data_IF_972781926969
#
_entry.id   IF_972781926969
#
_cell.length_a   1.000
_cell.length_b   1.000
_cell.length_c   1.000
_cell.angle_alpha   90.00
_cell.angle_beta   90.00
_cell.angle_gamma   90.00
#
_symmetry.space_group_name_H-M   'P 1'
#
loop_
_entity.id
_entity.type
_entity.pdbx_description
1 polymer ?
#
# COMPACT_ATOMS: atom_id res chain seq x y z
N UNK A 1 -17.29 11.90 20.96
CA UNK A 1 -15.82 12.78 20.19
C UNK A 1 -14.77 12.69 20.45
N UNK A 2 -13.91 11.91 19.63
CA UNK A 2 -12.48 11.86 19.30
C UNK A 2 -12.15 12.33 18.70
N UNK A 3 -10.49 12.00 19.35
CA UNK A 3 -9.04 12.28 18.22
C UNK A 3 -9.12 11.60 17.21
N UNK A 4 -8.71 12.60 16.31
CA UNK A 4 -8.44 11.99 14.26
C UNK A 4 -7.46 11.18 14.55
N UNK A 5 -7.74 9.99 13.88
CA UNK A 5 -6.92 8.70 13.59
C UNK A 5 -6.09 9.31 12.35
N UNK A 6 -6.56 9.93 11.59
CA UNK A 6 -5.82 10.01 10.33
C UNK A 6 -6.28 11.38 9.69
N UNK A 7 -5.99 12.15 8.64
CA UNK A 7 -6.40 13.34 8.10
C UNK A 7 -7.40 12.58 6.74
N UNK A 8 -7.32 11.54 6.23
CA UNK A 8 -8.39 11.17 5.25
C UNK A 8 -9.61 11.47 5.75
N UNK A 9 -10.46 10.26 6.61
CA UNK A 9 -11.43 10.81 7.03
C UNK A 9 -12.46 12.08 7.43
N UNK A 10 -11.46 12.90 7.72
CA UNK A 10 -11.67 14.55 7.93
C UNK A 10 -12.01 15.32 6.45
N UNK A 11 -10.83 14.81 5.61
CA UNK A 11 -10.78 15.07 4.24
C UNK A 11 -12.54 14.44 3.61
N UNK A 12 -12.32 13.63 3.29
CA UNK A 12 -13.65 13.00 2.80
C UNK A 12 -14.86 13.96 3.61
N UNK A 13 -14.85 14.13 4.61
CA UNK A 13 -16.15 15.18 5.03
C UNK A 13 -16.21 16.42 3.97
N UNK A 14 -14.96 16.85 4.30
CA UNK A 14 -14.77 18.21 3.87
C UNK A 14 -15.63 18.32 2.28
N UNK A 15 -14.69 17.33 1.62
CA UNK A 15 -14.92 17.01 -0.28
C UNK A 15 -16.46 16.97 -0.05
N UNK A 16 -17.17 15.53 0.62
CA UNK A 16 -18.59 15.68 0.53
C UNK A 16 -19.55 16.33 0.44
N UNK A 17 -19.14 17.66 1.87
CA UNK A 17 -19.89 18.92 1.88
C UNK A 17 -19.59 19.61 0.68
N UNK A 18 -18.48 20.12 -0.01
CA UNK A 18 -18.10 21.19 -0.50
C UNK A 18 -18.34 21.00 -2.16
N UNK A 19 -18.21 20.03 -2.21
CA UNK A 19 -18.02 19.15 -3.70
C UNK A 19 -17.91 19.74 -4.78
N UNK A 20 -19.51 20.90 -4.92
CA UNK A 20 -20.01 21.51 -6.05
C UNK A 20 -19.19 22.87 -6.14
N UNK A 21 -18.19 23.60 -5.28
CA UNK A 21 -17.64 24.10 -4.89
C UNK A 21 -15.97 24.24 -5.29
N UNK A 22 -15.45 22.68 -5.11
CA UNK A 22 -14.28 22.62 -5.09
C UNK A 22 -13.88 22.01 -7.09
N UNK A 23 -12.45 22.43 -7.21
CA UNK A 23 -12.45 22.36 -8.87
C UNK A 23 -12.30 20.26 -8.59
N UNK A 24 -12.56 20.15 -10.19
CA UNK A 24 -11.79 19.01 -10.27
C UNK A 24 -10.95 18.45 -11.24
N UNK A 25 -9.84 17.69 -11.68
CA UNK A 25 -9.99 17.13 -9.88
C UNK A 25 -9.16 18.04 -8.66
N UNK A 26 -9.66 17.69 -7.67
CA UNK A 26 -9.16 18.47 -6.44
C UNK A 26 -7.78 18.01 -5.92
N UNK A 27 -6.93 18.83 -5.84
CA UNK A 27 -5.54 18.39 -5.43
C UNK A 27 -5.24 19.22 -4.11
N UNK A 28 -4.83 18.78 -2.74
CA UNK A 28 -5.15 19.40 -1.60
C UNK A 28 -3.56 18.33 -0.62
N UNK A 29 -3.16 19.29 0.09
CA UNK A 29 -2.13 18.72 0.82
C UNK A 29 -2.48 19.63 2.54
N UNK A 30 -2.28 18.60 3.23
CA UNK A 30 -2.70 18.51 4.78
C UNK A 30 -1.57 18.33 5.39
N UNK A 31 -1.51 18.93 6.80
CA UNK A 31 -0.59 19.32 7.38
C UNK A 31 -1.21 19.07 8.89
N UNK A 32 -1.54 18.18 9.74
CA UNK A 32 -1.67 18.11 11.46
C UNK A 32 -1.21 16.90 12.05
N UNK A 33 -1.83 17.12 13.22
CA UNK A 33 -1.81 16.44 14.25
C UNK A 33 -2.89 14.99 14.30
N UNK A 34 -1.95 14.11 14.10
CA UNK A 34 -2.64 12.40 14.56
C UNK A 34 -2.83 11.76 15.47
N UNK A 35 -3.61 10.66 16.19
CA UNK A 35 -3.37 10.33 17.01
C UNK A 35 -4.07 9.17 17.19
N UNK A 36 -3.24 8.31 17.60
CA UNK A 36 -3.08 6.54 17.51
C UNK A 36 -2.95 5.65 18.91
N UNK A 37 -3.80 4.77 19.70
CA UNK A 37 -4.11 4.51 20.36
C UNK A 37 -2.44 3.45 20.48
N UNK A 38 -1.74 3.04 19.30
CA UNK A 38 -0.97 2.18 19.30
C UNK A 38 0.19 2.22 20.75
N UNK A 39 1.03 0.95 20.70
CA UNK A 39 1.98 0.74 21.69
C UNK A 39 3.43 1.79 21.31
N UNK A 40 3.70 2.84 22.31
CA UNK A 40 4.80 3.93 21.37
C UNK A 40 5.89 2.68 21.24
N UNK A 41 6.82 3.34 20.67
CA UNK A 41 8.08 2.57 20.48
C UNK A 41 8.90 3.61 19.71
N UNK A 42 10.08 3.39 19.18
CA UNK A 42 11.17 3.73 17.83
C UNK A 42 10.41 4.78 16.96
N UNK A 43 10.30 5.24 16.49
CA UNK A 43 9.24 5.92 15.36
C UNK A 43 7.79 5.85 15.25
N UNK A 44 7.54 5.27 16.35
CA UNK A 44 5.88 5.45 16.27
C UNK A 44 5.57 6.01 17.83
N UNK A 45 4.82 7.49 17.59
CA UNK A 45 4.16 7.98 18.69
C UNK A 45 2.53 7.64 18.72
N UNK A 46 1.63 8.49 19.54
CA UNK A 46 0.19 8.29 19.41
C UNK A 46 -0.31 9.78 19.49
N UNK A 47 0.68 10.72 19.67
CA UNK A 47 0.92 11.85 18.15
C UNK A 47 1.74 12.14 17.84
N UNK A 48 1.60 12.72 16.69
CA UNK A 48 2.38 13.01 15.60
C UNK A 48 1.89 13.67 14.36
N UNK A 49 2.61 14.45 13.67
CA UNK A 49 2.27 14.91 12.45
C UNK A 49 1.94 14.44 11.30
N UNK A 50 1.27 14.31 10.58
CA UNK A 50 0.75 13.83 9.03
C UNK A 50 0.97 15.09 8.06
N UNK A 51 1.43 14.72 7.23
CA UNK A 51 1.35 15.23 5.52
C UNK A 51 1.02 14.27 4.87
N UNK A 52 -0.32 14.73 4.31
CA UNK A 52 -0.69 14.44 3.78
C UNK A 52 -1.04 14.82 2.31
N UNK A 53 -1.22 14.28 0.88
CA UNK A 53 -1.33 14.62 0.07
C UNK A 53 -2.57 13.66 -1.15
N UNK A 54 -3.40 14.26 -1.40
CA UNK A 54 -4.31 13.70 -2.03
C UNK A 54 -4.86 14.52 -3.42
N UNK A 55 -5.41 13.60 -4.39
CA UNK A 55 -5.78 13.86 -5.41
C UNK A 55 -7.51 13.31 -5.62
N UNK A 56 -8.67 13.72 -5.41
CA UNK A 56 -9.85 13.40 -5.96
C UNK A 56 -10.07 14.17 -6.99
N UNK A 57 -11.12 12.88 -7.75
CA UNK A 57 -11.66 12.81 -9.07
C UNK A 57 -10.63 13.16 -10.57
N UNK A 58 -9.88 12.06 -10.03
CA UNK A 58 -8.70 11.59 -10.84
C UNK A 58 -9.10 9.90 -11.06
N UNK A 59 -9.43 9.48 -12.38
CA UNK A 59 -9.36 7.96 -12.06
C UNK A 59 -8.40 7.51 -12.76
N UNK A 60 -7.40 8.22 -13.61
CA UNK A 60 -6.27 7.90 -14.57
C UNK A 60 -5.10 7.42 -13.56
N UNK A 61 -4.46 6.40 -13.95
CA UNK A 61 -2.97 6.34 -13.33
C UNK A 61 -1.95 7.58 -13.11
N UNK A 62 -2.21 8.38 -13.83
CA UNK A 62 -1.48 9.57 -13.66
C UNK A 62 -1.25 10.28 -12.13
N UNK A 63 -2.69 10.23 -11.24
CA UNK A 63 -3.12 10.37 -10.08
C UNK A 63 -1.78 9.57 -9.11
N UNK A 64 -1.53 8.25 -9.07
CA UNK A 64 -0.57 7.69 -8.49
C UNK A 64 0.55 7.98 -8.80
N UNK A 65 1.15 7.95 -10.36
CA UNK A 65 2.54 8.45 -10.44
C UNK A 65 2.97 10.06 -10.26
N UNK A 66 2.19 10.72 -10.37
CA UNK A 66 2.09 12.42 -9.82
C UNK A 66 2.32 12.17 -8.09
N UNK A 67 1.44 11.30 -6.97
CA UNK A 67 1.48 10.99 -5.39
C UNK A 67 2.70 10.56 -5.42
N UNK A 68 3.73 9.22 -6.13
CA UNK A 68 4.65 8.78 -5.97
C UNK A 68 5.85 9.76 -6.16
N UNK A 69 5.74 10.77 -7.43
CA UNK A 69 6.84 11.03 -8.03
C UNK A 69 6.80 12.77 -6.65
N UNK A 70 5.28 13.25 -6.32
CA UNK A 70 5.66 14.80 -5.04
C UNK A 70 5.92 14.28 -3.38
N UNK A 71 5.58 12.87 -3.22
CA UNK A 71 6.24 12.35 -2.05
C UNK A 71 7.79 12.19 -2.50
N UNK A 72 8.58 11.74 -3.31
CA UNK A 72 9.89 11.05 -3.09
C UNK A 72 10.46 12.28 -3.67
N UNK A 73 9.81 13.77 -4.46
CA UNK A 73 10.93 14.81 -4.16
C UNK A 73 10.88 15.83 -3.07
N UNK A 74 9.63 15.30 -2.29
CA UNK A 74 9.56 15.86 -1.16
C UNK A 74 10.28 15.70 0.12
N UNK A 75 10.72 14.35 0.09
CA UNK A 75 11.33 13.27 0.78
C UNK A 75 13.10 13.90 0.43
N UNK A 76 13.52 13.57 -0.93
CA UNK A 76 14.90 14.60 -1.44
C UNK A 76 14.91 15.59 -1.15
N UNK A 77 13.99 16.70 -1.10
CA UNK A 77 14.20 17.97 -0.44
C UNK A 77 14.57 18.73 1.54
N UNK A 78 13.97 17.05 2.12
CA UNK A 78 14.48 17.03 3.49
C UNK A 78 15.53 16.31 3.90
N UNK A 79 16.94 15.91 2.77
CA UNK A 79 17.94 15.11 2.71
C UNK A 79 17.40 13.48 2.51
N UNK A 80 16.57 12.96 2.48
CA UNK A 80 16.42 11.49 2.53
C UNK A 80 16.79 11.31 1.13
N UNK A 81 17.60 10.62 0.58
CA UNK A 81 17.77 10.60 -0.71
C UNK A 81 17.82 8.69 -0.97
N UNK A 82 18.40 8.29 0.03
CA UNK A 82 18.89 6.69 0.03
C UNK A 82 17.43 5.81 0.43
N UNK A 83 16.71 5.68 -0.57
CA UNK A 83 15.16 4.95 -0.38
C UNK A 83 15.14 4.11 -1.23
N UNK A 84 13.71 3.81 -1.26
CA UNK A 84 13.05 2.50 -2.49
C UNK A 84 11.38 2.53 -2.68
N UNK A 85 10.95 2.56 -3.40
CA UNK A 85 9.35 2.62 -3.80
C UNK A 85 9.10 1.28 -4.02
N UNK A 86 8.05 0.67 -2.76
CA UNK A 86 7.55 -0.80 -3.15
C UNK A 86 6.33 -0.60 -3.43
N UNK A 87 5.47 -1.26 -4.51
CA UNK A 87 4.51 -0.78 -4.82
C UNK A 87 4.16 -2.32 -5.16
N UNK A 88 2.29 -2.25 -5.27
CA UNK A 88 1.66 -3.64 -5.12
C UNK A 88 -0.01 -2.78 -5.37
N UNK A 89 -0.78 -3.75 -5.94
CA UNK A 89 -2.43 -3.18 -6.12
C UNK A 89 -3.35 -4.52 -5.37
N UNK A 90 -4.40 -4.04 -4.64
CA UNK A 90 -5.12 -4.67 -3.80
C UNK A 90 -5.65 -5.40 -4.88
N UNK A 91 -6.18 -5.34 -5.66
CA UNK A 91 -7.08 -6.21 -7.26
C UNK A 91 -5.94 -7.75 -7.06
N UNK A 92 -4.79 -7.47 -7.55
CA UNK A 92 -3.66 -8.59 -7.28
C UNK A 92 -3.91 -9.57 -6.09
N UNK A 93 -3.57 -8.73 -5.05
CA UNK A 93 -3.62 -9.29 -3.96
C UNK A 93 -4.91 -10.38 -3.60
N UNK A 94 -6.02 -9.67 -3.90
CA UNK A 94 -7.36 -10.48 -3.81
C UNK A 94 -7.39 -11.65 -5.00
N UNK A 95 -6.95 -11.36 -6.19
CA UNK A 95 -6.83 -12.81 -6.96
C UNK A 95 -6.14 -13.38 -6.54
N UNK A 96 -4.97 -13.57 -5.75
CA UNK A 96 -3.83 -14.14 -5.41
C UNK A 96 -4.11 -15.24 -4.39
N UNK A 97 -5.70 -14.45 -3.57
CA UNK A 97 -6.07 -15.26 -2.73
C UNK A 97 -7.46 -16.37 -3.53
N UNK A 98 -7.90 -15.85 -4.14
CA UNK A 98 -9.08 -16.24 -4.85
C UNK A 98 -8.51 -17.47 -5.64
N UNK A 99 -6.80 -17.43 -6.33
CA UNK A 99 -6.35 -18.61 -6.90
C UNK A 99 -5.87 -19.72 -6.11
N UNK A 100 -5.47 -19.29 -4.58
CA UNK A 100 -5.38 -20.04 -3.84
C UNK A 100 -6.59 -20.81 -3.09
N UNK A 101 -7.83 -20.70 -3.85
CA UNK A 101 -8.82 -20.63 -3.02
C UNK A 101 -9.81 -20.61 -2.05
N UNK A 102 -9.18 -19.16 -1.23
CA UNK A 102 -10.27 -18.57 -0.22
C UNK A 102 -11.02 -18.11 -1.09
N UNK A 103 -12.32 -17.76 0.32
CA UNK A 103 -13.41 -17.09 -0.05
C UNK A 103 -13.18 -14.99 -0.12
N UNK A 104 -13.61 -14.51 -0.97
CA UNK A 104 -13.88 -13.45 -1.12
C UNK A 104 -13.91 -12.67 0.28
N UNK A 105 -15.36 -13.07 1.27
CA UNK A 105 -15.19 -12.55 2.28
C UNK A 105 -14.19 -12.84 3.29
N UNK A 106 -12.98 -13.54 3.06
CA UNK A 106 -12.08 -13.83 4.03
C UNK A 106 -10.96 -12.56 3.18
N UNK A 107 -11.11 -12.07 2.54
CA UNK A 107 -9.79 -11.09 1.88
C UNK A 107 -9.35 -10.46 3.04
N UNK A 108 -10.15 -9.18 3.73
CA UNK A 108 -9.68 -8.55 4.64
C UNK A 108 -8.56 -9.00 5.85
N UNK A 109 -9.35 -10.40 6.37
CA UNK A 109 -8.88 -11.29 7.50
C UNK A 109 -7.31 -11.95 6.65
N UNK A 110 -7.62 -12.22 5.21
CA UNK A 110 -6.16 -12.58 4.93
C UNK A 110 -5.15 -11.95 4.75
N UNK A 111 -5.46 -10.46 4.40
CA UNK A 111 -4.86 -9.48 4.17
C UNK A 111 -4.03 -8.77 5.21
N UNK A 112 -4.99 -9.00 6.45
CA UNK A 112 -4.34 -8.21 7.85
C UNK A 112 -3.58 -9.48 8.65
N UNK A 113 -3.79 -10.56 8.15
CA UNK A 113 -2.67 -11.55 8.77
C UNK A 113 -1.41 -11.76 7.71
N UNK A 114 -1.37 -11.32 6.41
CA UNK A 114 -0.37 -11.20 5.50
C UNK A 114 0.78 -10.10 6.07
N UNK A 115 -0.56 -9.32 6.27
CA UNK A 115 0.31 -7.75 6.57
C UNK A 115 1.88 -8.17 7.68
N UNK A 116 1.69 -9.18 7.82
CA UNK A 116 2.35 -9.45 9.48
C UNK A 116 4.16 -9.77 9.07
N UNK A 117 3.48 -10.25 7.42
CA UNK A 117 4.62 -11.26 7.10
C UNK A 117 6.39 -10.75 7.01
N UNK A 118 6.77 -9.48 7.18
CA UNK A 118 7.65 -9.11 7.31
C UNK A 118 8.69 -9.04 8.92
N UNK A 119 7.31 -9.55 9.98
CA UNK A 119 7.70 -9.60 11.12
C UNK A 119 7.71 -10.89 11.85
N UNK A 120 6.90 -11.94 11.18
CA UNK A 120 6.69 -13.25 11.42
C UNK A 120 7.13 -14.12 10.54
N UNK A 121 7.49 -13.75 9.71
CA UNK A 121 8.30 -14.59 7.97
C UNK A 121 6.74 -15.11 7.66
N UNK A 122 7.37 -15.85 6.53
CA UNK A 122 5.89 -16.95 5.63
C UNK A 122 5.42 -18.09 6.61
N UNK A 123 6.46 -18.60 7.04
CA UNK A 123 6.19 -20.13 7.80
C UNK A 123 5.00 -19.30 9.34
N UNK A 124 5.18 -18.28 10.23
CA UNK A 124 4.34 -17.30 10.94
C UNK A 124 3.09 -16.98 10.26
N UNK A 125 3.00 -16.42 9.41
CA UNK A 125 1.93 -16.52 8.36
C UNK A 125 0.72 -17.91 8.59
N UNK A 126 1.73 -18.94 7.57
CA UNK A 126 1.61 -20.12 7.40
C UNK A 126 0.52 -20.55 9.28
N UNK A 127 1.37 -20.51 9.88
CA UNK A 127 0.84 -20.77 11.49
C UNK A 127 -0.67 -20.29 11.91
N UNK A 128 -0.27 -18.55 11.58
CA UNK A 128 -1.93 -17.97 11.87
C UNK A 128 -2.82 -18.22 10.92
N UNK A 129 -2.73 -18.20 9.54
CA UNK A 129 -3.93 -18.97 8.88
C UNK A 129 -4.53 -20.46 9.57
N UNK A 130 -3.59 -21.27 9.86
CA UNK A 130 -3.80 -22.45 10.40
C UNK A 130 -4.83 -22.54 11.69
N UNK A 131 -3.71 -21.58 12.69
CA UNK A 131 -4.97 -20.86 14.02
C UNK A 131 -6.84 -20.58 13.28
N UNK A 132 -6.12 -19.22 12.46
CA UNK A 132 -7.55 -18.82 12.07
C UNK A 132 -8.80 -19.79 10.98
N UNK A 133 -8.42 -21.22 11.00
CA UNK A 133 -9.18 -21.87 10.75
C UNK A 133 -9.95 -22.23 9.00
N UNK A 134 -8.47 -21.56 8.42
CA UNK A 134 -8.63 -21.85 7.01
C UNK A 134 -7.76 -23.09 6.56
N UNK A 135 -8.66 -23.06 5.10
CA UNK A 135 -8.36 -24.51 4.47
C UNK A 135 -6.88 -24.83 4.47
N UNK A 136 -6.14 -26.08 4.37
CA UNK A 136 -4.65 -26.57 4.47
C UNK A 136 -4.66 -26.15 3.21
N UNK A 137 -5.53 -26.22 2.15
CA UNK A 137 -5.34 -26.81 0.34
C UNK A 137 -5.08 -24.91 0.39
N UNK A 138 -5.79 -24.43 0.47
CA UNK A 138 -5.47 -23.24 0.48
C UNK A 138 -4.23 -22.37 0.88
N UNK A 139 -4.20 -23.18 2.10
CA UNK A 139 -2.45 -22.42 2.81
C UNK A 139 -1.58 -22.64 1.97
N UNK A 140 -1.62 -23.93 1.54
CA UNK A 140 -0.60 -24.93 1.28
C UNK A 140 -0.51 -23.85 -0.65
N UNK A 141 -1.28 -23.80 -1.29
CA UNK A 141 -1.24 -23.24 -2.39
C UNK A 141 -0.50 -21.42 -2.37
N UNK A 142 -1.16 -20.89 -1.21
CA UNK A 142 -0.26 -19.27 -1.29
C UNK A 142 0.55 -19.49 -0.54
N UNK A 143 1.29 -20.05 0.35
CA UNK A 143 2.74 -20.29 0.67
C UNK A 143 3.45 -20.62 -0.22
N UNK A 144 2.62 -21.46 -1.24
CA UNK A 144 3.94 -21.56 -2.53
C UNK A 144 4.41 -20.77 -3.26
N UNK A 145 3.51 -19.72 -3.48
CA UNK A 145 3.56 -18.50 -4.39
C UNK A 145 4.55 -17.83 -3.66
N UNK A 146 4.83 -17.87 -2.50
CA UNK A 146 5.92 -17.13 -1.85
C UNK A 146 7.06 -17.34 -0.94
N UNK A 147 7.27 -18.88 -1.15
CA UNK A 147 8.32 -19.46 -0.47
C UNK A 147 9.66 -19.25 -0.77
N UNK A 148 9.83 -19.29 -2.31
CA UNK A 148 10.89 -19.16 -2.90
C UNK A 148 11.30 -17.71 -3.99
N UNK A 149 10.61 -16.73 -2.93
CA UNK A 149 10.62 -15.25 -3.36
C UNK A 149 11.12 -14.71 -4.94
N UNK A 150 10.27 -15.55 -5.69
CA UNK A 150 10.30 -15.92 -7.05
C UNK A 150 8.60 -14.63 -7.91
N UNK A 151 7.93 -14.66 -7.20
CA UNK A 151 6.53 -14.29 -7.38
C UNK A 151 7.08 -12.46 -8.01
N UNK A 152 6.91 -12.08 -8.84
CA UNK A 152 7.69 -11.65 -9.87
C UNK A 152 5.93 -10.83 -10.54
N UNK A 153 6.72 -9.09 -10.93
CA UNK A 153 4.91 -8.41 -11.93
C UNK A 153 4.95 -9.51 -13.11
N UNK A 154 5.74 -10.06 -13.93
CA UNK A 154 5.69 -11.04 -14.38
C UNK A 154 5.22 -12.38 -14.12
N UNK A 155 5.40 -13.11 -13.64
CA UNK A 155 4.97 -14.35 -13.00
C UNK A 155 3.13 -14.29 -12.16
N UNK A 156 3.15 -13.51 -11.51
CA UNK A 156 1.71 -12.91 -10.85
C UNK A 156 1.02 -13.11 -11.90
N UNK A 157 0.85 -12.50 -13.06
CA UNK A 157 0.46 -12.40 -14.37
C UNK A 157 -0.77 -13.77 -14.46
N UNK A 158 0.05 -14.83 -13.91
CA UNK A 158 -0.50 -16.68 -14.32
C UNK A 158 -1.51 -16.71 -13.14
N UNK A 159 -1.44 -15.66 -11.95
CA UNK A 159 -2.90 -15.68 -11.36
C UNK A 159 -3.69 -14.47 -10.92
N UNK A 160 -3.63 -13.11 -11.73
CA UNK A 160 -4.60 -12.28 -11.47
C UNK A 160 -4.74 -11.72 -12.90
N UNK A 161 -5.61 -10.61 -12.38
CA UNK A 161 -6.03 -10.40 -14.50
C UNK A 161 -5.07 -9.34 -14.44
N UNK A 162 -4.60 -10.03 -15.81
CA UNK A 162 -3.67 -9.24 -16.34
C UNK A 162 -3.17 -7.65 -16.78
N UNK A 163 -4.58 -7.08 -16.69
CA UNK A 163 -5.17 -5.77 -16.30
C UNK A 163 -4.08 -4.95 -15.53
N UNK A 164 -4.05 -5.67 -14.73
CA UNK A 164 -3.65 -4.97 -12.96
C UNK A 164 -2.21 -4.89 -13.41
N UNK A 165 -1.88 -6.19 -13.61
CA UNK A 165 -0.10 -6.20 -13.70
C UNK A 165 0.16 -4.80 -14.84
N UNK A 166 -0.53 -5.07 -16.19
CA UNK A 166 -0.35 -4.13 -17.10
C UNK A 166 -0.50 -2.41 -16.44
N UNK A 167 -1.42 -2.37 -15.30
CA UNK A 167 -1.43 -1.18 -15.04
C UNK A 167 -0.35 -0.39 -13.86
N UNK A 168 -0.30 -1.59 -13.24
CA UNK A 168 1.13 -1.31 -12.25
C UNK A 168 2.13 -1.10 -13.21
N UNK A 169 2.73 -2.00 -14.26
CA UNK A 169 4.29 -1.89 -14.92
C UNK A 169 4.14 -0.05 -15.70
N UNK A 170 2.55 0.34 -15.92
CA UNK A 170 2.54 1.68 -16.88
C UNK A 170 2.94 2.58 -15.40
N UNK A 171 2.51 1.95 -14.27
CA UNK A 171 2.89 3.20 -13.13
C UNK A 171 4.43 3.16 -12.82
N UNK A 172 4.90 2.15 -13.37
CA UNK A 172 6.91 1.63 -12.62
C UNK A 172 7.29 2.53 -13.78
N UNK A 173 7.00 2.02 -15.19
CA UNK A 173 7.60 2.84 -16.23
C UNK A 173 7.62 4.31 -16.53
N UNK A 174 6.57 4.77 -16.02
CA UNK A 174 6.38 5.87 -16.15
C UNK A 174 7.22 6.72 -14.97
N UNK A 175 6.96 6.27 -13.88
CA UNK A 175 7.97 6.99 -12.64
C UNK A 175 9.58 6.80 -12.92
N UNK A 176 9.96 5.40 -13.71
CA UNK A 176 11.27 5.10 -13.95
C UNK A 176 11.73 6.42 -14.76
N UNK A 177 10.75 6.45 -15.83
CA UNK A 177 11.32 7.51 -17.06
C UNK A 177 11.09 8.87 -17.03
N UNK A 178 10.01 9.49 -16.06
CA UNK A 178 10.36 10.52 -15.77
C UNK A 178 11.32 11.45 -14.09
N UNK A 179 11.66 10.35 -13.65
CA UNK A 179 12.61 10.75 -12.61
C UNK A 179 14.21 10.00 -13.35
N UNK A 180 14.18 9.53 -14.77
CA UNK A 180 15.36 9.29 -15.64
C UNK A 180 16.42 7.38 -14.42
N UNK A 181 15.51 7.08 -13.68
CA UNK A 181 15.89 5.98 -13.18
C UNK A 181 16.18 6.49 -11.48
N UNK A 182 16.09 7.58 -11.20
CA UNK A 182 16.43 7.84 -10.00
C UNK A 182 15.81 7.67 -9.00
N UNK A 183 14.70 7.18 -9.32
CA UNK A 183 13.25 6.27 -8.28
C UNK A 183 13.48 5.52 -8.07
N UNK A 184 14.25 4.20 -7.52
CA UNK A 184 13.91 2.86 -7.64
C UNK A 184 12.09 2.60 -7.37
N UNK A 185 11.60 2.12 -7.98
CA UNK A 185 10.01 1.36 -7.97
C UNK A 185 10.28 -0.62 -8.15
N UNK A 186 10.07 -0.94 -7.14
CA UNK A 186 10.16 -2.10 -6.95
C UNK A 186 8.94 -2.79 -6.59
N UNK A 187 8.17 -3.53 -7.81
CA UNK A 187 7.44 -4.58 -7.65
C UNK A 187 7.22 -5.39 -6.30
N UNK A 188 6.03 -5.05 -4.88
CA UNK A 188 6.02 -6.08 -3.71
C UNK A 188 5.33 -6.74 -3.35
N UNK A 189 4.83 -8.13 -3.72
CA UNK A 189 3.65 -8.78 -3.96
C UNK A 189 3.00 -9.34 -1.95
N UNK A 190 3.84 -9.21 -1.31
CA UNK A 190 3.79 -9.22 0.07
C UNK A 190 3.39 -7.33 0.55
N UNK A 191 3.14 -6.43 -0.15
CA UNK A 191 2.66 -4.85 0.57
C UNK A 191 1.33 -4.74 0.52
N UNK A 192 1.35 -4.95 1.69
CA UNK A 192 -0.24 -5.04 2.44
C UNK A 192 -0.52 -3.82 3.05
N UNK A 193 -1.62 -2.62 2.88
CA UNK A 193 -1.97 -1.69 3.80
C UNK A 193 -2.93 -2.18 4.78
N UNK A 194 -2.77 -2.71 5.97
CA UNK A 194 -3.99 -2.89 6.66
C UNK A 194 -5.34 -2.46 7.28
N UNK A 195 -5.19 -1.11 6.22
CA UNK A 195 -6.43 -0.23 6.25
C UNK A 195 -7.31 -0.81 5.01
N UNK A 196 -8.78 -0.50 5.44
CA UNK A 196 -9.76 -1.24 4.81
C UNK A 196 -10.14 -0.26 3.44
N UNK A 197 -9.84 0.67 3.10
CA UNK A 197 -9.94 1.92 2.34
C UNK A 197 -9.06 1.47 1.27
N UNK A 198 -7.95 0.99 0.86
CA UNK A 198 -7.15 0.65 -0.29
C UNK A 198 -7.98 -0.29 -1.23
N UNK A 199 -8.38 -0.05 -1.93
CA UNK A 199 -9.28 -0.46 -3.37
C UNK A 199 -8.10 -0.92 -4.27
N UNK A 200 -7.28 -0.20 -4.65
CA UNK A 200 -6.32 -0.09 -6.09
C UNK A 200 -4.92 -0.13 -5.57
N UNK A 201 -3.84 0.51 -6.24
CA UNK A 201 -2.31 0.28 -6.47
C UNK A 201 -1.94 1.06 -4.66
N UNK A 202 -1.70 0.07 -4.20
CA UNK A 202 -0.52 0.56 -2.82
C UNK A 202 0.69 0.71 -3.45
N UNK A 203 1.59 1.81 -2.66
CA UNK A 203 2.59 1.66 -2.64
C UNK A 203 3.10 2.10 -1.18
N UNK A 204 4.73 1.86 -0.62
CA UNK A 204 5.55 2.62 0.14
C UNK A 204 6.70 3.05 0.39
N UNK A 205 6.99 3.92 0.93
CA UNK A 205 8.50 4.44 0.48
C UNK A 205 9.87 4.06 1.72
N UNK A 206 10.29 3.09 1.52
CA UNK A 206 11.26 2.47 2.62
C UNK A 206 12.59 3.19 2.06
N UNK A 207 13.50 3.64 3.73
CA UNK A 207 14.56 4.32 3.68
C UNK A 207 15.68 3.48 4.15
N UNK A 208 16.49 3.85 4.06
CA UNK A 208 17.63 3.17 4.79
C UNK A 208 18.05 3.38 5.95
N UNK A 209 18.17 3.11 6.99
CA UNK A 209 18.72 3.36 8.51
C UNK A 209 16.80 3.21 9.02
N UNK A 210 15.77 2.85 8.80
CA UNK A 210 14.81 3.27 8.83
C UNK A 210 14.20 2.07 9.14
N UNK A 211 13.81 1.65 10.32
CA UNK A 211 12.43 0.76 10.48
C UNK A 211 11.03 1.00 9.84
N UNK A 212 10.64 0.13 8.71
CA UNK A 212 9.34 0.70 8.33
C UNK A 212 9.03 1.45 7.35
N UNK A 213 8.32 1.63 6.66
CA UNK A 213 7.49 2.95 5.61
C UNK A 213 7.86 4.16 6.54
N UNK A 214 8.61 5.08 5.30
CA UNK A 214 8.71 6.79 5.93
C UNK A 214 7.79 7.51 5.00
N UNK A 215 7.08 6.67 4.13
CA UNK A 215 5.79 7.26 3.39
C UNK A 215 5.00 6.47 2.79
N UNK A 216 3.84 6.37 2.36
CA UNK A 216 2.91 5.40 1.92
C UNK A 216 1.54 5.53 1.68
#
# INVERSE_FOLDING_TARGET
MGLRYDLTLPLSRYYANNRNELLSPFKVIQMDRVYRAERPQKGRLREFMQCDIDIIGNESRDAEIELILTTTKALNRVGLTDYKVKINDRRILSDIFAYAGFAKEDNEKLAIIFDKQDKIGIDGVKAELEENGFDQTGIDKFIALFADGSLTLESVANVCDASYVTELQRIIDAVTKVSKGAIPVEFCPSLVRGQGYYTGTIFEVEAAGYSGAVAG
#
